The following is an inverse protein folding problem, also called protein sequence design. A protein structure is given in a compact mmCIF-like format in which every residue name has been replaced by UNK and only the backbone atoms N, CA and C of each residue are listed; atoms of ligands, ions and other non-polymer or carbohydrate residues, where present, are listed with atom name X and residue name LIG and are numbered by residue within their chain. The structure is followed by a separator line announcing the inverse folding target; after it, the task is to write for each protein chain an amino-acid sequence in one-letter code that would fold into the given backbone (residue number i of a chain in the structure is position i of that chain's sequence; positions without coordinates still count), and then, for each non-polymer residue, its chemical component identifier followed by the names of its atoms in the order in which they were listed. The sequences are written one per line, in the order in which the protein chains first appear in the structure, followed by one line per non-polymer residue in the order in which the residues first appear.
data_IF_136724630340
#
_entry.id   IF_136724630340
#
_cell.length_a   1.000
_cell.length_b   1.000
_cell.length_c   1.000
_cell.angle_alpha   90.00
_cell.angle_beta   90.00
_cell.angle_gamma   90.00
#
_symmetry.space_group_name_H-M   'P 1'
#
loop_
_entity.id
_entity.type
_entity.pdbx_description
1 polymer ?
#
# COMPACT_ATOMS: atom_id res chain seq x y z
N UNK A 1 -9.53 -28.17 1.49
CA UNK A 1 -9.75 -26.53 2.43
C UNK A 1 -9.23 -25.66 1.13
N UNK A 2 -9.92 -24.91 0.76
CA UNK A 2 -9.28 -24.14 -0.25
C UNK A 2 -9.35 -23.06 1.14
N UNK A 3 -7.60 -22.09 0.53
CA UNK A 3 -6.78 -21.32 1.30
C UNK A 3 -7.23 -19.89 1.30
N UNK A 4 -8.08 -19.32 2.08
CA UNK A 4 -8.42 -17.93 2.37
C UNK A 4 -7.59 -16.93 2.33
N UNK A 5 -7.06 -16.30 1.48
CA UNK A 5 -5.90 -14.75 1.50
C UNK A 5 -7.02 -13.61 1.63
N UNK A 6 -6.53 -13.20 2.68
CA UNK A 6 -7.01 -11.67 2.97
C UNK A 6 -5.85 -10.98 2.40
N UNK A 7 -6.94 -9.80 1.60
CA UNK A 7 -5.47 -8.86 1.31
C UNK A 7 -5.57 -7.71 1.64
N UNK A 8 -4.24 -7.42 2.73
CA UNK A 8 -4.15 -6.19 3.09
C UNK A 8 -3.25 -4.81 2.06
N UNK A 9 -3.50 -3.84 2.20
CA UNK A 9 -2.13 -2.69 2.01
C UNK A 9 -1.68 -2.66 3.35
N UNK A 10 -0.52 -2.11 3.52
CA UNK A 10 0.29 -1.79 4.59
C UNK A 10 1.34 -0.38 4.18
N UNK A 11 0.44 0.78 5.39
CA UNK A 11 1.20 1.89 5.23
C UNK A 11 2.26 2.29 5.53
N UNK A 12 3.33 2.35 5.24
CA UNK A 12 4.50 2.57 6.06
C UNK A 12 5.13 3.90 5.95
N UNK A 13 5.55 5.06 7.07
CA UNK A 13 5.68 6.33 6.87
C UNK A 13 7.01 6.27 7.14
N UNK A 14 7.79 7.14 7.35
CA UNK A 14 9.45 7.96 7.35
C UNK A 14 10.23 6.95 8.92
N UNK A 15 9.25 7.25 9.59
CA UNK A 15 9.76 6.21 11.19
C UNK A 15 9.71 4.98 11.47
N UNK A 16 9.61 3.94 10.05
CA UNK A 16 9.18 2.77 10.24
C UNK A 16 8.27 2.26 10.51
N UNK A 17 7.34 3.34 11.02
CA UNK A 17 5.88 2.53 11.94
C UNK A 17 4.89 2.45 10.54
N UNK A 18 4.24 1.39 10.89
CA UNK A 18 3.10 0.73 10.08
C UNK A 18 1.32 0.94 10.67
N UNK A 19 0.88 0.26 9.68
CA UNK A 19 -0.69 0.51 9.54
C UNK A 19 -1.22 -0.36 8.66
N UNK A 20 -2.24 -1.70 8.70
CA UNK A 20 -2.49 -2.53 8.27
C UNK A 20 -3.80 -2.15 7.88
N UNK A 21 -4.55 -2.56 6.40
CA UNK A 21 -5.74 -1.66 5.85
C UNK A 21 -6.13 -2.71 5.36
N UNK A 22 -7.33 -3.51 5.59
CA UNK A 22 -7.76 -4.76 4.81
C UNK A 22 -8.31 -4.26 3.67
N UNK A 23 -8.17 -4.65 2.43
CA UNK A 23 -9.03 -4.49 1.37
C UNK A 23 -9.95 -5.40 1.05
N UNK A 24 -11.02 -4.59 0.72
CA UNK A 24 -12.30 -5.21 0.29
C UNK A 24 -12.75 -5.47 -1.66
N UNK A 25 -12.99 -5.64 -2.23
CA UNK A 25 -13.53 -6.16 -3.40
C UNK A 25 -14.20 -4.62 -3.96
N UNK A 26 -13.65 -3.71 -4.60
CA UNK A 26 -14.10 -2.28 -4.94
C UNK A 26 -12.50 -1.56 -5.16
N UNK A 27 -13.13 -0.04 -4.72
CA UNK A 27 -12.45 0.90 -4.65
C UNK A 27 -11.69 1.14 -3.66
N UNK A 28 -10.11 1.16 -3.46
CA UNK A 28 -9.92 1.94 -1.71
C UNK A 28 -9.46 3.14 -2.47
N UNK A 29 -9.81 4.64 -2.05
CA UNK A 29 -8.74 5.55 -2.26
C UNK A 29 -8.32 6.00 -0.78
N UNK A 30 -6.92 6.76 -1.45
CA UNK A 30 -5.77 7.16 -0.70
C UNK A 30 -5.31 8.60 -1.00
N UNK A 31 -5.05 8.82 0.44
CA UNK A 31 -4.78 10.14 0.13
C UNK A 31 -4.66 11.43 1.69
N UNK A 32 -4.42 12.37 1.58
CA UNK A 32 -3.89 13.23 2.83
C UNK A 32 -5.46 13.37 3.07
N UNK A 33 -6.40 13.89 2.54
CA UNK A 33 -7.94 13.83 2.97
C UNK A 33 -8.53 12.95 4.00
N UNK A 34 -8.99 13.40 4.75
CA UNK A 34 -9.63 12.07 5.84
C UNK A 34 -10.93 11.58 5.38
N UNK A 35 -11.35 12.55 4.38
CA UNK A 35 -12.54 11.46 3.51
C UNK A 35 -11.87 10.30 2.82
N UNK A 36 -10.94 10.40 2.28
CA UNK A 36 -10.52 8.69 1.63
C UNK A 36 -10.52 7.46 2.66
N UNK A 37 -10.58 5.95 2.09
CA UNK A 37 -10.47 5.17 2.74
C UNK A 37 -9.10 4.78 3.83
N UNK A 38 -8.06 5.37 2.79
CA UNK A 38 -6.81 5.30 3.75
C UNK A 38 -6.50 6.79 3.79
N UNK A 39 -6.52 7.28 5.10
CA UNK A 39 -5.48 8.54 5.36
C UNK A 39 -4.30 8.83 5.49
N UNK A 40 -3.49 9.36 4.97
CA UNK A 40 -2.13 9.53 5.37
C UNK A 40 -1.91 10.60 5.99
N UNK A 41 -0.97 10.54 6.87
CA UNK A 41 -1.07 12.30 7.65
C UNK A 41 0.97 12.29 7.12
N UNK A 42 0.63 12.67 5.75
CA UNK A 42 2.14 13.22 5.01
C UNK A 42 1.49 13.98 4.25
N UNK A 43 2.32 15.84 4.81
CA UNK A 43 1.95 16.88 3.87
C UNK A 43 2.28 17.04 2.31
N UNK A 44 2.96 16.46 2.03
CA UNK A 44 3.42 16.28 0.96
C UNK A 44 2.18 15.45 -0.17
N UNK A 45 1.84 14.39 0.24
CA UNK A 45 0.69 13.81 -0.48
C UNK A 45 -0.62 14.72 -0.56
N UNK A 46 -0.93 14.66 -1.81
CA UNK A 46 -2.64 15.27 -2.09
C UNK A 46 -3.71 14.45 -1.44
N UNK A 47 -4.45 15.87 -1.26
CA UNK A 47 -6.10 15.49 -0.90
C UNK A 47 -6.78 14.03 -1.37
N UNK A 48 -6.29 13.99 -2.25
CA UNK A 48 -7.03 12.65 -3.27
C UNK A 48 -5.91 12.30 -3.93
N UNK A 49 -4.84 11.20 -3.88
CA UNK A 49 -3.45 10.86 -4.17
C UNK A 49 -3.31 9.99 -5.30
N UNK A 50 -4.19 8.34 -4.58
CA UNK A 50 -4.50 7.47 -5.66
C UNK A 50 -5.53 6.85 -5.28
N UNK A 51 -5.16 5.38 -5.86
CA UNK A 51 -6.46 4.60 -5.81
C UNK A 51 -6.00 3.49 -5.83
N UNK A 52 -6.18 2.41 -5.26
CA UNK A 52 -6.53 0.56 -5.57
C UNK A 52 -7.63 0.17 -6.35
N UNK A 53 -8.06 -0.79 -7.09
CA UNK A 53 -8.85 -1.01 -7.35
C UNK A 53 -9.16 -2.78 -7.13
N UNK A 54 -9.55 -3.63 -6.41
CA UNK A 54 -9.59 -5.06 -6.51
C UNK A 54 -10.70 -5.66 -6.63
N UNK A 55 -10.80 -6.88 -8.27
CA UNK A 55 -11.98 -7.07 -8.25
C UNK A 55 -12.42 -8.17 -7.94
N UNK A 56 -11.73 -9.09 -6.70
CA UNK A 56 -11.88 -10.23 -6.14
C UNK A 56 -10.45 -11.17 -6.75
N UNK A 57 -9.94 -10.82 -7.90
CA UNK A 57 -8.84 -12.10 -8.04
C UNK A 57 -7.69 -10.99 -8.42
N UNK A 58 -7.60 -9.58 -9.02
CA UNK A 58 -6.91 -9.24 -9.49
C UNK A 58 -6.35 -7.32 -8.83
N UNK A 59 -5.41 -6.58 -8.70
CA UNK A 59 -5.19 -5.89 -8.15
C UNK A 59 -4.76 -4.74 -9.07
N UNK A 60 -5.54 -3.18 -9.48
CA UNK A 60 -5.28 -1.91 -9.79
C UNK A 60 -4.80 -0.92 -9.01
N UNK A 61 -3.44 -0.43 -9.34
CA UNK A 61 -3.25 0.46 -8.83
C UNK A 61 -3.01 1.76 -9.93
N UNK A 62 -3.77 3.32 -9.36
CA UNK A 62 -3.67 4.07 -10.08
C UNK A 62 -3.14 5.69 -8.91
N UNK A 63 -2.23 5.79 -10.01
CA UNK A 63 -1.45 7.69 -9.37
C UNK A 63 -2.89 8.48 -9.77
N UNK A 64 -3.36 9.29 -9.24
CA UNK A 64 -4.44 10.45 -9.62
C UNK A 64 -3.80 11.36 -9.26
N UNK A 65 -2.87 11.90 -9.07
CA UNK A 65 -1.89 13.40 -9.12
C UNK A 65 -0.81 13.83 -10.15
N UNK A 66 -0.56 14.68 -10.25
CA UNK A 66 0.61 14.76 -11.33
C UNK A 66 1.61 15.86 -10.15
N UNK A 67 1.24 15.77 -8.82
CA UNK A 67 2.27 16.60 -7.88
C UNK A 67 3.49 15.74 -7.66
N UNK A 68 3.41 14.72 -7.05
CA UNK A 68 4.37 14.06 -6.98
C UNK A 68 4.20 12.61 -7.40
N UNK A 69 5.51 12.66 -7.57
CA UNK A 69 6.26 11.09 -8.66
C UNK A 69 5.96 9.85 -7.74
N UNK A 70 4.75 8.46 -8.46
CA UNK A 70 4.78 7.65 -7.76
C UNK A 70 5.60 6.64 -8.63
N UNK A 71 5.95 5.65 -7.70
CA UNK A 71 7.22 4.81 -8.03
C UNK A 71 6.27 3.39 -7.47
N UNK A 72 6.81 2.29 -8.24
CA UNK A 72 6.55 1.12 -8.17
C UNK A 72 7.77 0.31 -8.04
N UNK A 73 7.85 -0.99 -7.21
CA UNK A 73 8.66 -1.90 -7.19
C UNK A 73 8.23 -3.35 -6.99
N UNK A 74 8.46 -3.75 -7.98
CA UNK A 74 7.64 -5.89 -7.85
C UNK A 74 7.91 -6.22 -6.96
N UNK A 75 9.24 -6.31 -7.01
CA UNK A 75 10.78 -7.54 -5.99
C UNK A 75 11.54 -6.30 -5.34
N UNK A 76 11.95 -6.94 -4.28
CA UNK A 76 12.79 -6.02 -3.77
C UNK A 76 14.26 -6.46 -4.19
N UNK A 77 14.61 -6.67 -5.21
CA UNK A 77 16.09 -6.35 -5.83
C UNK A 77 15.38 -5.74 -7.56
N UNK A 78 14.48 -5.15 -7.33
CA UNK A 78 14.19 -4.75 -9.03
C UNK A 78 14.49 -3.16 -8.79
N UNK A 79 14.71 -2.02 -9.77
CA UNK A 79 14.75 -0.78 -9.99
C UNK A 79 13.10 -0.70 -9.63
N UNK A 80 12.68 0.31 -9.11
CA UNK A 80 11.78 1.00 -9.47
C UNK A 80 11.35 2.20 -10.57
N UNK A 81 10.01 2.11 -11.14
CA UNK A 81 9.34 2.09 -12.36
C UNK A 81 8.74 3.29 -12.07
N UNK A 82 8.78 4.69 -12.18
CA UNK A 82 8.00 5.20 -12.31
C UNK A 82 6.88 5.22 -13.35
N UNK A 83 5.53 6.12 -12.55
CA UNK A 83 4.48 4.82 -13.53
C UNK A 83 4.20 6.43 -13.63
N UNK A 84 2.80 6.54 -15.04
CA UNK A 84 2.03 7.43 -15.40
C UNK A 84 1.20 8.18 -14.75
N UNK A 85 0.70 9.24 -14.52
CA UNK A 85 -0.75 9.27 -13.69
C UNK A 85 -1.99 9.06 -14.86
N UNK A 86 -3.16 8.28 -13.71
CA UNK A 86 -4.24 7.74 -14.67
C UNK A 86 -4.23 6.66 -15.57
N UNK A 87 -3.20 6.00 -15.62
CA UNK A 87 -3.10 4.61 -16.07
C UNK A 87 -2.82 3.23 -14.97
N UNK A 88 -3.81 2.67 -15.01
CA UNK A 88 -3.81 1.92 -14.44
C UNK A 88 -2.62 0.47 -14.25
N UNK A 89 -2.01 -0.30 -13.03
CA UNK A 89 -1.06 -0.48 -13.15
C UNK A 89 -1.33 -2.06 -12.43
N UNK A 90 -1.20 -3.05 -13.11
CA UNK A 90 -1.71 -4.37 -11.92
C UNK A 90 -0.54 -4.24 -11.01
N UNK A 91 -0.53 -4.96 -9.82
CA UNK A 91 0.09 -4.78 -8.50
C UNK A 91 0.00 -6.28 -8.10
N UNK A 92 1.01 -7.03 -7.67
CA UNK A 92 0.86 -8.64 -7.38
C UNK A 92 1.36 -8.51 -5.17
N UNK A 93 1.44 -9.62 -4.44
CA UNK A 93 1.80 -9.83 -3.30
C UNK A 93 3.45 -9.25 -3.21
N UNK A 94 4.02 -8.40 -1.86
CA UNK A 94 4.69 -7.99 -2.29
C UNK A 94 5.38 -6.85 -2.92
N UNK A 95 4.44 -6.14 -3.80
CA UNK A 95 4.48 -4.73 -4.55
C UNK A 95 4.70 -3.49 -3.70
N UNK A 96 5.36 -2.97 -3.67
CA UNK A 96 5.83 -1.61 -3.12
C UNK A 96 5.50 -0.55 -3.88
N UNK A 97 4.71 0.35 -3.32
CA UNK A 97 4.48 2.04 -4.24
C UNK A 97 5.18 2.57 -3.28
N UNK A 98 5.71 3.57 -3.58
CA UNK A 98 6.23 4.80 -3.05
C UNK A 98 5.59 5.80 -3.44
N UNK A 99 5.08 6.60 -2.36
CA UNK A 99 4.13 7.77 -2.63
C UNK A 99 5.08 9.23 -2.57
N UNK A 100 5.61 9.19 -1.88
CA UNK A 100 6.61 10.18 -1.34
C UNK A 100 7.79 10.10 -0.94
N UNK A 101 8.56 10.80 -0.41
CA UNK A 101 10.35 9.92 0.21
C UNK A 101 9.95 9.16 1.69
N UNK A 102 8.92 9.38 2.10
CA UNK A 102 8.86 9.68 3.26
C UNK A 102 7.61 7.91 3.48
N UNK A 103 6.65 7.86 2.29
CA UNK A 103 5.45 7.33 2.16
C UNK A 103 5.17 5.86 1.79
N UNK A 104 5.60 4.70 2.12
CA UNK A 104 5.50 3.72 1.38
C UNK A 104 4.33 2.91 1.55
N UNK A 105 3.57 1.93 0.83
CA UNK A 105 2.68 1.31 0.17
C UNK A 105 3.03 -0.06 0.09
N UNK A 106 2.37 -0.98 0.84
CA UNK A 106 3.23 -2.80 0.65
C UNK A 106 1.84 -3.39 0.04
N UNK A 107 1.38 -4.14 -0.60
CA UNK A 107 0.16 -5.20 -1.01
C UNK A 107 0.82 -6.26 -0.43
N UNK A 108 0.04 -6.86 0.48
CA UNK A 108 0.28 -8.38 1.06
C UNK A 108 -1.14 -9.11 1.06
N UNK A 109 -0.44 -10.37 1.27
CA UNK A 109 -1.95 -11.40 1.36
C UNK A 109 -1.30 -12.11 2.82
N UNK A 110 -2.34 -11.88 3.30
CA UNK A 110 -2.12 -13.04 4.79
C UNK A 110 -2.98 -14.23 4.60
N UNK A 111 -2.40 -15.34 4.70
CA UNK A 111 -3.32 -16.56 5.02
C UNK A 111 -3.62 -16.75 7.00
N UNK A 112 -5.17 -16.91 6.58
CA UNK A 112 -5.82 -17.31 7.74
C UNK A 112 -5.59 -16.05 8.63
N UNK A 113 -6.09 -15.10 8.12
CA UNK A 113 -5.55 -13.10 9.01
C UNK A 113 -7.52 -13.06 9.58
N UNK A 114 -8.60 -14.08 9.64
CA UNK A 114 -9.67 -13.59 10.15
C UNK A 114 -9.70 -13.29 11.58
N UNK A 115 -8.59 -12.44 12.36
CA UNK A 115 -8.53 -12.11 13.27
C UNK A 115 -7.81 -10.70 13.68
N UNK A 116 -7.37 -10.50 12.52
CA UNK A 116 -6.26 -8.91 12.36
C UNK A 116 -7.88 -7.88 12.16
N UNK A 117 -7.57 -7.82 13.48
CA UNK A 117 -7.79 -6.26 13.87
C UNK A 117 -7.19 -5.34 13.82
N UNK A 118 -7.27 -3.99 13.03
CA UNK A 118 -5.86 -3.15 12.37
C UNK A 118 -5.21 -2.57 14.01
N UNK A 119 -4.27 -3.95 14.13
CA UNK A 119 -2.83 -3.12 15.09
C UNK A 119 -1.76 -2.86 14.50
N UNK A 120 -1.31 -1.49 14.81
CA UNK A 120 -0.04 -0.72 14.42
C UNK A 120 0.86 -1.95 15.19
N UNK A 121 1.61 -2.64 14.79
CA UNK A 121 2.82 -3.27 14.96
C UNK A 121 3.96 -2.66 14.79
N UNK A 122 4.81 -1.91 15.46
CA UNK A 122 5.74 -1.23 15.91
C UNK A 122 6.89 -2.52 15.63
N UNK A 123 7.56 -2.30 14.48
CA UNK A 123 8.67 -3.24 14.37
C UNK A 123 9.56 -3.49 15.66
N UNK A 124 9.72 -3.94 16.82
CA UNK A 124 11.08 -4.10 17.26
C UNK A 124 11.86 -4.69 16.16
N UNK A 125 13.01 -3.56 16.01
CA UNK A 125 14.32 -4.22 15.19
C UNK A 125 14.86 -5.46 15.88
N UNK A 126 14.49 -6.79 15.23
CA UNK A 126 15.11 -8.14 14.98
C UNK A 126 16.81 -7.76 15.47
N UNK A 127 17.40 -7.73 16.45
CA UNK A 127 18.29 -7.96 16.31
C UNK A 127 19.38 -8.99 15.72
N UNK A 128 19.45 -9.45 14.76
CA UNK A 128 20.10 -10.62 14.48
C UNK A 128 21.29 -10.26 13.85
N UNK A 129 22.02 -9.42 14.51
CA UNK A 129 23.61 -9.60 13.88
C UNK A 129 24.60 -10.66 15.07
N UNK A 130 25.40 -11.96 14.46
CA UNK A 130 25.90 -12.89 14.90
C UNK A 130 27.20 -12.52 15.97
#
# INVERSE_FOLDING_TARGET
MEIHYTPFIRVINSTGNFIDFKLNIGVTNIGRGNSNDIPIDDPIISSINSSLYFDGYTFSFFDLTEVNKTYIKYQENENPILIEPNTPYQIINGTRIQLSDDTQLILLFCEDCENHHQTSFTEKKAAAIF
#
